data_IF_721523831631
#
_entry.id   IF_721523831631
#
_cell.length_a   1.000
_cell.length_b   1.000
_cell.length_c   1.000
_cell.angle_alpha   90.00
_cell.angle_beta   90.00
_cell.angle_gamma   90.00
#
_symmetry.space_group_name_H-M   'P 1'
#
loop_
_entity.id
_entity.type
_entity.pdbx_description
1 polymer ?
#
# COMPACT_ATOMS: atom_id res chain seq x y z
N UNK A 1 -18.69 -11.87 -30.04
CA UNK A 1 -17.34 -12.02 -30.25
C UNK A 1 -16.52 -11.05 -29.64
N UNK A 2 -15.91 -10.87 -28.57
CA UNK A 2 -14.81 -9.60 -28.52
C UNK A 2 -13.54 -10.56 -28.27
N UNK A 3 -12.47 -10.00 -28.65
CA UNK A 3 -11.19 -10.95 -28.69
C UNK A 3 -10.88 -10.95 -27.04
N UNK A 4 -11.08 -12.11 -26.41
CA UNK A 4 -10.24 -12.68 -25.49
C UNK A 4 -8.58 -12.79 -25.79
N UNK A 5 -8.14 -11.40 -25.59
CA UNK A 5 -6.22 -11.26 -26.05
C UNK A 5 -5.67 -12.68 -25.29
N UNK A 6 -5.19 -13.63 -26.45
CA UNK A 6 -4.79 -14.83 -25.20
C UNK A 6 -3.69 -14.43 -24.86
N UNK A 7 -3.80 -15.01 -23.37
CA UNK A 7 -3.23 -15.33 -21.78
C UNK A 7 -2.16 -15.69 -22.22
N UNK A 8 -1.04 -15.59 -21.71
CA UNK A 8 0.02 -15.56 -22.15
C UNK A 8 0.33 -17.33 -21.40
N UNK A 9 0.72 -18.56 -21.51
CA UNK A 9 0.54 -19.61 -20.48
C UNK A 9 2.13 -19.73 -19.91
N UNK A 10 2.91 -19.14 -20.03
CA UNK A 10 4.23 -19.12 -19.18
C UNK A 10 4.30 -18.06 -17.86
N UNK A 11 5.51 -18.93 -16.95
CA UNK A 11 5.34 -18.01 -15.83
C UNK A 11 7.00 -17.08 -16.58
N UNK A 12 7.51 -17.62 -17.58
CA UNK A 12 8.72 -16.61 -18.16
C UNK A 12 8.20 -15.33 -18.86
N UNK A 13 6.95 -15.42 -19.51
CA UNK A 13 6.47 -14.03 -20.22
C UNK A 13 5.77 -13.62 -19.20
N UNK A 14 5.07 -14.01 -18.44
CA UNK A 14 4.64 -12.89 -17.20
C UNK A 14 5.70 -12.03 -16.27
N UNK A 15 6.95 -12.79 -16.24
CA UNK A 15 8.00 -11.64 -15.58
C UNK A 15 8.63 -10.98 -16.33
N UNK A 16 8.82 -11.75 -17.91
CA UNK A 16 9.04 -10.66 -18.94
C UNK A 16 7.99 -9.25 -19.04
N UNK A 17 6.97 -9.37 -18.78
CA UNK A 17 5.96 -8.43 -18.50
C UNK A 17 6.06 -7.37 -17.74
N UNK A 18 6.01 -7.56 -16.34
CA UNK A 18 6.70 -7.30 -15.29
C UNK A 18 7.77 -6.32 -15.22
N UNK A 19 9.28 -7.29 -16.04
CA UNK A 19 10.22 -6.35 -15.97
C UNK A 19 9.77 -5.04 -16.80
N UNK A 20 9.31 -5.22 -17.56
CA UNK A 20 8.98 -3.97 -18.80
C UNK A 20 8.31 -2.84 -18.23
N UNK A 21 7.30 -3.57 -17.16
CA UNK A 21 6.07 -2.40 -16.44
C UNK A 21 7.52 -1.66 -15.27
N UNK A 22 8.04 -2.26 -14.99
CA UNK A 22 9.09 -1.81 -13.97
C UNK A 22 10.11 -1.19 -14.67
N UNK A 23 10.89 -1.12 -15.73
CA UNK A 23 11.25 -0.44 -16.29
C UNK A 23 11.22 0.83 -16.97
N UNK A 24 10.04 0.76 -17.41
CA UNK A 24 8.76 1.74 -17.86
C UNK A 24 8.78 3.01 -16.58
N UNK A 25 8.18 2.11 -15.32
CA UNK A 25 8.44 3.13 -13.91
C UNK A 25 9.17 3.52 -13.82
N UNK A 26 10.75 3.39 -13.86
CA UNK A 26 12.11 3.87 -13.56
C UNK A 26 11.92 4.66 -14.60
N UNK A 27 11.75 4.64 -15.53
CA UNK A 27 12.08 5.22 -16.87
C UNK A 27 11.38 7.07 -16.56
N UNK A 28 9.94 6.94 -16.41
CA UNK A 28 9.35 8.13 -15.88
C UNK A 28 9.59 8.34 -14.69
N UNK A 29 9.85 7.77 -13.42
CA UNK A 29 10.30 8.80 -12.60
C UNK A 29 11.75 9.43 -12.06
N UNK A 30 12.54 8.84 -12.92
CA UNK A 30 13.87 9.24 -13.21
C UNK A 30 14.82 9.05 -14.47
N UNK A 31 14.11 9.49 -15.83
CA UNK A 31 14.78 9.27 -16.92
C UNK A 31 16.00 9.47 -17.08
N UNK A 32 16.89 10.28 -16.53
CA UNK A 32 18.29 10.31 -16.22
C UNK A 32 19.09 9.49 -15.27
N UNK A 33 18.41 8.57 -14.49
CA UNK A 33 18.68 7.85 -13.97
C UNK A 33 19.13 6.29 -14.81
N UNK A 34 20.74 6.22 -14.43
CA UNK A 34 21.13 4.60 -14.44
C UNK A 34 20.56 3.42 -13.53
N UNK A 35 20.88 2.30 -13.80
CA UNK A 35 20.39 1.53 -13.16
C UNK A 35 21.49 1.28 -11.76
N UNK A 36 22.48 2.06 -11.50
CA UNK A 36 23.25 1.85 -10.39
C UNK A 36 22.68 3.16 -9.60
N UNK A 37 22.26 4.07 -9.94
CA UNK A 37 21.58 5.39 -9.26
C UNK A 37 20.78 5.01 -8.88
N UNK A 38 20.16 3.83 -9.09
CA UNK A 38 18.65 3.33 -8.12
C UNK A 38 19.10 2.83 -6.89
N UNK A 39 20.43 2.61 -6.80
CA UNK A 39 21.05 1.99 -5.48
C UNK A 39 22.23 2.94 -4.95
N UNK A 40 22.37 4.02 -5.32
CA UNK A 40 23.84 4.57 -5.24
C UNK A 40 23.91 4.86 -3.52
N UNK A 41 22.98 4.34 -2.94
CA UNK A 41 23.15 4.82 -1.12
C UNK A 41 23.16 3.12 -0.68
N UNK A 42 22.68 2.24 -1.25
CA UNK A 42 22.85 1.10 -0.87
C UNK A 42 21.92 0.87 0.65
N UNK A 43 20.98 1.41 0.55
CA UNK A 43 19.74 1.72 1.77
C UNK A 43 19.09 0.22 2.41
N UNK A 44 18.83 -0.69 1.14
CA UNK A 44 18.92 -1.96 1.16
C UNK A 44 19.05 -3.03 1.97
N UNK A 45 20.72 -2.05 2.31
CA UNK A 45 21.82 -2.49 3.30
C UNK A 45 21.87 -2.11 4.56
N UNK A 46 21.22 -1.17 5.23
CA UNK A 46 21.06 -0.76 6.48
C UNK A 46 20.99 -1.53 7.20
N UNK A 47 20.44 -1.88 8.42
CA UNK A 47 20.63 -2.08 9.80
C UNK A 47 19.04 -1.07 10.07
N UNK A 48 18.03 -1.54 9.64
CA UNK A 48 16.93 -0.73 10.22
C UNK A 48 16.85 -0.86 11.57
N UNK A 49 17.18 -1.93 12.53
CA UNK A 49 17.14 -2.21 14.04
C UNK A 49 17.69 -1.20 14.75
N UNK A 50 18.96 -1.05 14.26
CA UNK A 50 19.86 0.09 15.24
C UNK A 50 19.17 1.34 14.67
N UNK A 51 18.98 1.81 13.71
CA UNK A 51 17.85 2.98 13.43
C UNK A 51 17.01 2.90 14.07
N UNK A 52 16.02 1.75 14.72
CA UNK A 52 14.71 2.21 15.17
C UNK A 52 14.92 2.51 16.54
N UNK A 53 16.02 1.94 17.09
CA UNK A 53 16.75 2.21 18.74
C UNK A 53 16.85 3.61 18.99
N UNK A 54 17.13 4.19 18.21
CA UNK A 54 17.10 5.60 18.33
C UNK A 54 16.27 6.47 17.95
N UNK A 55 14.91 6.33 17.34
CA UNK A 55 13.76 6.84 17.60
C UNK A 55 13.15 7.24 18.77
N UNK A 56 12.95 8.17 19.29
CA UNK A 56 12.01 8.85 20.09
C UNK A 56 10.37 8.40 20.00
N UNK A 57 9.58 7.86 21.18
CA UNK A 57 8.48 7.68 20.28
C UNK A 57 7.72 8.40 21.74
N UNK A 58 7.22 9.44 21.45
CA UNK A 58 6.72 10.30 22.32
C UNK A 58 5.29 10.87 22.27
N UNK A 59 4.42 10.08 21.34
CA UNK A 59 3.18 10.36 21.02
C UNK A 59 2.03 9.69 21.66
N UNK A 60 1.00 9.81 22.27
CA UNK A 60 0.48 9.95 23.20
C UNK A 60 -0.37 8.47 22.63
N UNK A 61 -0.86 7.48 23.08
CA UNK A 61 -1.71 6.00 22.66
C UNK A 61 -2.95 6.30 23.40
N UNK A 62 -4.00 6.26 22.86
CA UNK A 62 -5.50 5.59 23.33
C UNK A 62 -5.71 4.83 23.08
N UNK A 63 -6.86 4.12 23.50
CA UNK A 63 -7.58 2.92 22.85
C UNK A 63 -8.61 3.33 22.35
N UNK A 64 -9.39 2.63 21.85
CA UNK A 64 -10.90 3.12 21.10
C UNK A 64 -11.23 2.59 22.21
N UNK A 65 -11.91 1.33 23.43
CA UNK A 65 -12.09 1.33 24.53
C UNK A 65 -11.85 2.37 25.78
N UNK A 66 -11.41 3.62 25.93
CA UNK A 66 -10.84 4.28 27.13
C UNK A 66 -11.65 5.59 26.89
N UNK A 67 -12.16 6.11 28.08
CA UNK A 67 -12.75 7.59 28.23
C UNK A 67 -12.36 8.39 27.22
N UNK A 68 -10.98 8.38 26.80
CA UNK A 68 -10.37 9.28 26.45
C UNK A 68 -11.02 9.76 24.93
N UNK A 69 -11.22 8.45 24.51
CA UNK A 69 -11.77 8.35 22.87
C UNK A 69 -13.06 8.53 22.72
N UNK A 70 -13.87 8.51 23.35
CA UNK A 70 -15.61 9.26 23.46
C UNK A 70 -15.12 10.34 23.34
N UNK A 71 -14.04 11.61 23.49
CA UNK A 71 -13.92 12.78 23.58
C UNK A 71 -12.85 12.67 22.64
N UNK A 72 -12.88 12.05 21.73
CA UNK A 72 -11.84 12.35 20.41
C UNK A 72 -11.32 13.69 19.64
N UNK A 73 -12.92 14.12 19.75
CA UNK A 73 -12.82 15.36 18.46
C UNK A 73 -12.87 16.78 19.44
N UNK A 74 -12.72 16.66 21.36
CA UNK A 74 -12.07 17.62 22.23
C UNK A 74 -10.86 17.91 22.15
N UNK A 75 -10.66 16.86 22.39
CA UNK A 75 -8.92 16.48 23.17
C UNK A 75 -8.36 16.18 22.28
N UNK A 76 -8.48 15.72 20.91
CA UNK A 76 -7.46 15.79 19.78
C UNK A 76 -7.38 16.41 18.61
N UNK A 77 -8.67 15.89 17.59
CA UNK A 77 -9.28 17.10 16.59
C UNK A 77 -8.97 18.15 16.36
N UNK A 78 -9.77 18.93 17.95
CA UNK A 78 -9.94 20.13 17.63
C UNK A 78 -8.76 21.59 18.09
N UNK A 79 -7.41 20.56 18.80
CA UNK A 79 -6.50 21.08 19.20
C UNK A 79 -5.41 20.63 17.94
N UNK A 80 -5.79 20.13 17.21
CA UNK A 80 -5.07 19.13 16.07
C UNK A 80 -3.63 18.68 16.81
N UNK A 81 -3.97 17.68 17.88
CA UNK A 81 -3.00 17.06 18.64
C UNK A 81 -2.83 15.76 17.95
N UNK A 82 -1.64 15.20 17.53
CA UNK A 82 -1.13 13.69 16.96
C UNK A 82 -1.23 12.60 18.54
N UNK A 83 -2.09 11.91 18.15
CA UNK A 83 -2.52 10.61 19.02
C UNK A 83 -2.70 8.94 18.14
N UNK A 84 -2.13 8.17 18.61
CA UNK A 84 -1.82 6.73 17.98
C UNK A 84 -3.40 6.46 18.57
N UNK A 85 -4.11 5.81 17.66
CA UNK A 85 -5.56 4.93 18.51
C UNK A 85 -4.74 3.32 18.22
N UNK A 86 -5.41 2.58 19.49
CA UNK A 86 -5.17 1.23 19.67
C UNK A 86 -6.34 0.48 19.52
N UNK A 87 -6.33 -0.72 19.13
CA UNK A 87 -7.72 -0.87 19.21
C UNK A 87 -8.92 -1.17 18.04
N UNK A 88 -8.70 -0.30 17.06
CA UNK A 88 -9.57 0.20 16.17
C UNK A 88 -9.72 -1.04 14.84
N UNK A 89 -8.76 -1.82 14.99
CA UNK A 89 -8.44 -2.69 13.87
C UNK A 89 -8.60 -3.64 14.46
N UNK A 90 -9.19 -3.84 15.81
CA UNK A 90 -9.11 -5.55 16.23
C UNK A 90 -10.42 -6.49 15.82
N UNK A 91 -11.30 -6.05 14.93
CA UNK A 91 -12.47 -7.11 14.17
C UNK A 91 -12.52 -6.53 12.84
N UNK A 92 -11.42 -6.06 12.02
CA UNK A 92 -11.38 -5.80 10.70
C UNK A 92 -11.09 -7.43 10.37
N UNK A 93 -11.49 -7.70 9.18
CA UNK A 93 -11.39 -9.04 8.26
C UNK A 93 -10.30 -8.65 7.74
N UNK A 94 -9.53 -7.53 7.27
CA UNK A 94 -8.81 -7.43 7.09
C UNK A 94 -6.82 -8.23 7.99
N UNK A 95 -7.39 -8.13 8.85
CA UNK A 95 -6.36 -8.35 10.23
C UNK A 95 -6.18 -9.75 9.75
N UNK A 96 -7.05 -10.88 9.39
CA UNK A 96 -6.94 -12.24 8.63
C UNK A 96 -6.34 -12.08 7.40
N UNK A 97 -7.35 -11.74 6.32
CA UNK A 97 -7.01 -11.81 4.83
C UNK A 97 -5.83 -10.99 4.45
N UNK A 98 -5.83 -10.09 5.01
CA UNK A 98 -4.40 -9.03 4.26
C UNK A 98 -3.15 -9.24 4.85
N UNK A 99 -2.60 -10.58 4.32
CA UNK A 99 -1.65 -11.30 3.70
C UNK A 99 -0.82 -11.55 3.19
N UNK A 100 0.19 -11.46 2.46
CA UNK A 100 0.67 -11.52 1.12
C UNK A 100 0.25 -12.80 0.22
N UNK A 101 -0.01 -13.93 0.76
CA UNK A 101 -0.22 -14.88 0.50
C UNK A 101 -1.72 -15.34 -0.02
N UNK A 102 -2.46 -14.98 1.04
CA UNK A 102 -3.75 -14.91 0.72
C UNK A 102 -4.71 -13.72 -0.12
N UNK A 103 -3.67 -12.46 -0.04
CA UNK A 103 -3.92 -11.30 -0.52
C UNK A 103 -3.59 -11.91 -2.29
N UNK A 104 -2.47 -12.48 -2.55
CA UNK A 104 -2.24 -12.90 -4.08
C UNK A 104 -3.67 -13.86 -4.15
N UNK A 105 -3.82 -14.62 -3.67
CA UNK A 105 -4.39 -16.16 -4.42
C UNK A 105 -5.59 -14.67 -4.47
N UNK A 106 -6.32 -13.96 -3.97
CA UNK A 106 -7.44 -13.51 -4.31
C UNK A 106 -7.21 -12.17 -5.45
N UNK A 107 -6.14 -11.83 -5.08
CA UNK A 107 -6.02 -10.54 -5.94
C UNK A 107 -4.56 -10.52 -7.08
N UNK A 108 -4.10 -11.46 -6.88
CA UNK A 108 -3.10 -11.40 -7.65
C UNK A 108 -2.85 -11.60 -8.99
N UNK A 109 -3.94 -11.59 -9.98
CA UNK A 109 -4.43 -11.24 -11.09
C UNK A 109 -5.30 -9.73 -10.95
N UNK A 110 -5.37 -9.06 -10.34
CA UNK A 110 -5.90 -7.77 -10.26
C UNK A 110 -4.97 -6.60 -10.74
N UNK A 111 -4.98 -5.54 -11.37
CA UNK A 111 -4.18 -4.41 -11.51
C UNK A 111 -4.26 -3.55 -10.43
N UNK A 112 -2.86 -3.23 -10.13
CA UNK A 112 -2.87 -1.97 -8.81
C UNK A 112 -1.92 -1.14 -9.11
N UNK A 113 -2.40 0.03 -8.51
CA UNK A 113 -1.62 1.10 -8.99
C UNK A 113 -0.29 1.21 -8.12
N UNK A 114 0.94 0.98 -8.76
CA UNK A 114 2.47 0.89 -8.30
C UNK A 114 3.10 2.18 -8.06
N UNK A 115 2.37 3.59 -8.96
CA UNK A 115 3.24 4.51 -9.07
C UNK A 115 1.78 5.50 -9.66
N UNK A 116 0.91 6.34 -8.36
CA UNK A 116 0.35 7.19 -8.58
C UNK A 116 1.11 8.29 -9.67
N UNK A 117 1.35 9.29 -9.63
CA UNK A 117 2.28 10.29 -10.25
C UNK A 117 1.86 9.86 -11.87
N UNK A 118 2.01 8.90 -12.09
CA UNK A 118 2.19 8.33 -13.77
C UNK A 118 1.14 7.72 -14.22
N UNK A 119 0.61 7.16 -13.21
CA UNK A 119 -1.03 6.13 -12.78
C UNK A 119 -0.37 4.60 -14.05
N UNK A 120 1.09 4.11 -13.23
CA UNK A 120 1.32 2.77 -13.56
C UNK A 120 0.52 2.10 -12.86
N UNK A 121 0.35 1.21 -13.93
CA UNK A 121 -0.58 -0.09 -13.33
C UNK A 121 0.23 -1.55 -13.16
N UNK A 122 0.37 -2.34 -12.91
CA UNK A 122 0.75 -3.93 -13.24
C UNK A 122 -0.19 -4.97 -11.94
N UNK A 123 0.10 -6.25 -12.46
CA UNK A 123 -0.36 -6.73 -11.77
C UNK A 123 0.06 -7.46 -10.16
N UNK A 124 -1.05 -7.63 -9.07
CA UNK A 124 -0.43 -7.83 -8.13
C UNK A 124 0.50 -8.92 -7.73
N UNK A 125 0.36 -9.73 -8.26
CA UNK A 125 1.67 -10.71 -8.35
C UNK A 125 2.52 -10.44 -8.62
N UNK A 126 3.01 -10.09 -10.21
CA UNK A 126 4.07 -8.92 -10.66
C UNK A 126 5.14 -8.06 -9.54
N UNK A 127 3.93 -7.23 -9.09
CA UNK A 127 4.85 -6.38 -7.52
C UNK A 127 5.40 -6.92 -6.82
N UNK A 128 4.22 -8.00 -6.55
CA UNK A 128 4.98 -9.13 -4.97
C UNK A 128 6.69 -9.44 -5.78
N UNK A 129 6.22 -10.25 -6.57
CA UNK A 129 7.85 -10.37 -7.19
C UNK A 129 8.54 -9.49 -7.44
N UNK A 130 8.37 -7.91 -7.62
CA UNK A 130 9.07 -7.08 -7.53
C UNK A 130 9.86 -6.53 -6.30
N UNK A 131 8.73 -7.28 -5.20
CA UNK A 131 9.24 -6.95 -3.45
C UNK A 131 9.68 -7.60 -3.20
N UNK A 132 10.07 -8.76 -3.49
CA UNK A 132 10.75 -10.50 -2.91
C UNK A 132 12.30 -9.83 -3.05
N UNK A 133 12.45 -8.95 -4.74
CA UNK A 133 13.88 -9.06 -4.98
C UNK A 133 14.51 -7.42 -5.68
N UNK A 134 13.86 -6.73 -5.24
CA UNK A 134 14.18 -5.37 -4.82
C UNK A 134 15.23 -4.68 -4.07
N UNK A 135 16.09 -4.23 -4.31
CA UNK A 135 17.24 -3.37 -3.24
C UNK A 135 17.47 -1.45 -3.97
N UNK A 136 16.14 -0.92 -4.63
CA UNK A 136 16.09 0.48 -4.92
C UNK A 136 16.20 1.18 -3.92
N UNK A 137 17.08 2.15 -3.46
CA UNK A 137 16.63 3.16 -2.45
C UNK A 137 15.41 4.05 -2.54
N UNK A 138 14.95 4.00 -3.48
CA UNK A 138 13.54 4.62 -3.60
C UNK A 138 12.72 3.45 -4.67
N UNK A 139 12.16 2.51 -4.07
CA UNK A 139 11.42 2.00 -4.39
C UNK A 139 9.85 1.82 -5.22
N UNK A 140 9.68 1.02 -6.18
CA UNK A 140 7.79 1.55 -6.41
C UNK A 140 7.11 1.31 -5.02
N UNK A 141 6.14 2.06 -4.92
CA UNK A 141 5.07 2.21 -3.81
C UNK A 141 3.40 1.57 -4.26
N UNK A 142 2.63 0.33 -3.70
CA UNK A 142 1.62 0.25 -3.92
C UNK A 142 0.85 1.50 -3.09
N UNK A 143 -0.13 2.59 -4.49
CA UNK A 143 -0.66 3.91 -3.75
C UNK A 143 -2.21 3.50 -4.53
N UNK A 144 -3.06 2.92 -4.29
CA UNK A 144 -3.84 2.87 -4.97
C UNK A 144 -5.57 3.14 -4.62
N UNK A 145 -6.11 4.53 -5.31
CA UNK A 145 -7.41 5.01 -4.44
C UNK A 145 -8.52 4.92 -5.09
N UNK A 146 -8.50 3.72 -6.12
CA UNK A 146 -9.42 3.62 -7.13
C UNK A 146 -9.78 2.00 -6.49
N UNK A 147 -9.03 1.36 -5.94
CA UNK A 147 -9.81 0.03 -5.81
C UNK A 147 -11.28 -0.01 -4.90
N UNK A 148 -11.46 0.48 -4.68
CA UNK A 148 -13.14 0.81 -3.97
C UNK A 148 -14.29 0.76 -5.26
N UNK A 149 -13.90 1.52 -6.16
CA UNK A 149 -14.94 1.92 -7.66
C UNK A 149 -14.69 0.40 -8.13
N UNK A 150 -13.65 -0.42 -8.38
CA UNK A 150 -13.29 -1.81 -9.24
C UNK A 150 -14.22 -2.60 -8.64
N UNK A 151 -15.42 -3.64 -9.41
CA UNK A 151 -15.99 -4.70 -8.98
C UNK A 151 -15.05 -5.87 -8.41
N UNK A 152 -14.16 -5.83 -9.45
CA UNK A 152 -13.05 -7.23 -8.76
C UNK A 152 -11.86 -6.96 -7.37
N UNK A 153 -12.48 -5.55 -6.82
CA UNK A 153 -11.48 -5.49 -5.68
C UNK A 153 -12.57 -4.79 -4.50
N UNK A 154 -13.55 -4.44 -4.92
CA UNK A 154 -14.69 -4.00 -4.18
C UNK A 154 -14.83 -4.99 -2.99
N UNK A 155 -14.25 -6.16 -2.59
CA UNK A 155 -14.43 -6.87 -1.46
C UNK A 155 -13.77 -6.18 -0.73
N UNK A 156 -12.41 -5.88 -0.83
CA UNK A 156 -11.22 -4.89 0.18
C UNK A 156 -12.01 -3.92 0.92
N UNK A 157 -13.21 -3.56 0.62
CA UNK A 157 -13.84 -2.29 1.43
C UNK A 157 -14.75 -2.81 1.90
N UNK A 158 -15.10 -3.88 2.21
CA UNK A 158 -15.91 -4.92 3.46
C UNK A 158 -15.26 -5.19 4.10
N UNK A 159 -13.79 -5.64 4.12
CA UNK A 159 -12.62 -6.16 5.01
C UNK A 159 -12.27 -4.84 5.75
N UNK A 160 -12.92 -4.07 6.11
CA UNK A 160 -12.31 -2.95 6.94
C UNK A 160 -13.37 -2.11 7.18
N UNK A 161 -13.58 -1.14 8.95
CA UNK A 161 -15.01 -0.31 8.96
C UNK A 161 -14.00 0.87 9.26
N UNK A 162 -14.08 2.42 8.65
CA UNK A 162 -14.13 3.86 9.51
C UNK A 162 -14.38 3.49 10.47
N UNK A 163 -13.16 4.24 11.99
CA UNK A 163 -13.38 3.82 12.72
C UNK A 163 -13.95 5.12 13.23
N UNK A 164 -14.90 5.29 14.90
CA UNK A 164 -15.88 6.26 14.72
C UNK A 164 -15.51 7.63 14.84
N UNK A 165 -14.54 7.63 15.48
CA UNK A 165 -13.18 9.00 15.46
C UNK A 165 -13.23 9.78 14.15
N UNK A 166 -13.37 9.14 13.04
CA UNK A 166 -13.73 9.24 11.52
C UNK A 166 -14.91 9.05 10.66
N UNK A 167 -15.59 9.35 11.09
CA UNK A 167 -16.84 8.48 10.53
C UNK A 167 -17.54 9.56 10.15
N UNK A 168 -17.38 10.98 10.10
CA UNK A 168 -17.65 12.45 9.54
C UNK A 168 -16.67 12.58 8.47
N UNK A 169 -17.35 11.97 7.19
CA UNK A 169 -16.94 12.37 5.77
C UNK A 169 -17.89 13.54 5.22
N UNK A 170 -16.80 15.00 5.54
CA UNK A 170 -17.49 15.93 4.76
C UNK A 170 -17.80 15.94 3.47
N UNK A 171 -16.75 15.28 2.75
CA UNK A 171 -16.19 15.51 1.33
C UNK A 171 -17.17 14.43 0.61
N UNK A 172 -17.98 13.40 1.03
CA UNK A 172 -18.31 12.18 0.78
C UNK A 172 -19.15 12.65 -0.48
N UNK A 173 -20.18 13.52 -0.24
CA UNK A 173 -21.43 13.94 -1.25
C UNK A 173 -20.87 15.84 -1.70
N UNK A 174 -19.96 15.61 -1.54
CA UNK A 174 -19.49 16.90 -2.84
C UNK A 174 -18.97 16.19 -4.26
#
# INVERSE_FOLDING_TARGET
EKRMLSMPRNEEAWSARGRRLLALAKRHRRPTWREQDWQAHAFARLNLTSIFVCCMDNIERVNVHDEKYTDFGQRYQKGSIPVLISGAMSRWPAMEYWKLETFAADFGHQKIICDHRFGIRMRFDDFRNYMEHQEDDTPLYLFDHAFGEYPSTRLLVDQYKVPDAFRDDLLADL
#
